data_IF_926469275625
#
_entry.id   IF_926469275625
#
_cell.length_a   1.000
_cell.length_b   1.000
_cell.length_c   1.000
_cell.angle_alpha   90.00
_cell.angle_beta   90.00
_cell.angle_gamma   90.00
#
_symmetry.space_group_name_H-M   'P 1'
#
loop_
_entity.id
_entity.type
_entity.pdbx_description
1 polymer ?
#
# COMPACT_ATOMS: atom_id res chain seq x y z
N UNK A 1 1.47 2.82 -22.16
CA UNK A 1 2.71 3.26 -21.43
C UNK A 1 2.47 1.90 -20.37
N UNK A 2 3.55 0.77 -20.45
CA UNK A 2 3.63 -0.10 -19.27
C UNK A 2 3.95 0.27 -17.94
N UNK A 3 3.51 0.39 -17.34
CA UNK A 3 3.49 0.68 -15.96
C UNK A 3 4.05 -0.65 -14.82
N UNK A 4 4.98 -0.78 -14.73
CA UNK A 4 6.12 -2.00 -14.08
C UNK A 4 5.52 -1.91 -12.34
N UNK A 5 4.62 -0.76 -12.00
CA UNK A 5 4.26 -1.52 -10.70
C UNK A 5 2.71 -2.12 -10.86
N UNK A 6 2.43 -3.02 -9.87
CA UNK A 6 1.41 -3.90 -9.42
C UNK A 6 0.70 -3.39 -8.64
N UNK A 7 0.80 -2.29 -7.40
CA UNK A 7 0.07 -1.70 -6.11
C UNK A 7 0.76 -1.25 -5.86
N UNK A 8 0.24 -0.20 -4.91
CA UNK A 8 0.89 0.77 -3.89
C UNK A 8 0.05 -0.05 -2.45
N UNK A 9 0.88 0.52 -1.63
CA UNK A 9 0.51 0.44 0.02
C UNK A 9 1.36 1.82 0.56
N UNK A 10 0.32 2.27 1.28
CA UNK A 10 0.24 3.93 1.75
C UNK A 10 0.51 3.67 3.68
N UNK A 11 1.39 3.63 3.87
CA UNK A 11 1.26 3.66 5.18
C UNK A 11 0.72 5.03 6.42
N UNK A 12 0.92 4.60 7.57
CA UNK A 12 0.80 6.03 8.47
C UNK A 12 1.12 7.37 7.81
N UNK A 13 0.46 8.25 7.36
CA UNK A 13 0.96 9.66 7.44
C UNK A 13 0.84 10.84 8.23
N UNK A 14 -0.13 10.85 9.36
CA UNK A 14 -0.55 11.53 10.22
C UNK A 14 -1.78 11.02 11.09
N UNK A 15 -1.85 11.71 12.38
CA UNK A 15 -2.97 11.37 12.76
C UNK A 15 -4.11 12.57 12.42
N UNK A 16 -4.29 13.76 11.88
CA UNK A 16 -4.76 14.21 10.92
C UNK A 16 -5.07 13.69 10.02
N UNK A 17 -6.45 13.04 9.77
CA UNK A 17 -6.38 12.96 8.45
C UNK A 17 -7.15 13.91 7.26
N UNK A 18 -6.06 13.71 6.02
CA UNK A 18 -6.57 14.85 4.76
C UNK A 18 -7.14 13.81 3.20
N UNK A 19 -8.44 13.92 3.61
CA UNK A 19 -9.80 13.73 2.40
C UNK A 19 -9.07 13.92 1.42
N UNK A 20 -8.58 14.77 0.73
CA UNK A 20 -8.11 14.67 -0.49
C UNK A 20 -6.58 13.89 -0.45
N UNK A 21 -5.91 13.17 -0.14
CA UNK A 21 -4.80 12.85 0.21
C UNK A 21 -5.79 11.31 -0.25
N UNK A 22 -6.79 10.69 0.36
CA UNK A 22 -7.40 9.68 -0.04
C UNK A 22 -8.10 9.50 -1.49
N UNK A 23 -8.46 10.83 -1.66
CA UNK A 23 -8.99 10.74 -3.41
C UNK A 23 -7.86 10.44 -4.45
N UNK A 24 -6.86 11.07 -3.56
CA UNK A 24 -5.52 10.91 -4.85
C UNK A 24 -4.88 9.84 -5.02
N UNK A 25 -5.12 9.28 -3.68
CA UNK A 25 -4.98 7.56 -3.88
C UNK A 25 -5.65 6.77 -4.59
N UNK A 26 -7.08 7.10 -4.66
CA UNK A 26 -8.20 6.49 -5.27
C UNK A 26 -8.08 6.65 -6.53
N UNK A 27 -7.84 7.68 -6.86
CA UNK A 27 -7.84 8.33 -8.20
C UNK A 27 -6.43 7.92 -9.00
N UNK A 28 -5.68 7.47 -8.52
CA UNK A 28 -4.19 6.77 -8.71
C UNK A 28 -4.57 5.35 -9.11
N UNK A 29 -5.07 4.57 -8.16
CA UNK A 29 -5.70 2.88 -8.30
C UNK A 29 -6.08 3.02 -9.47
N UNK A 30 -7.57 3.84 -9.56
CA UNK A 30 -8.38 3.82 -10.80
C UNK A 30 -7.91 4.46 -12.17
N UNK A 31 -7.03 5.04 -12.14
CA UNK A 31 -6.42 5.77 -13.47
C UNK A 31 -5.33 4.66 -13.61
N UNK A 32 -5.04 3.81 -13.16
CA UNK A 32 -3.34 2.76 -13.45
C UNK A 32 -4.03 1.40 -13.17
N UNK A 33 -5.42 1.08 -12.69
CA UNK A 33 -5.90 0.04 -12.49
C UNK A 33 -5.27 -1.37 -11.73
N UNK A 34 -4.54 -0.18 -10.29
CA UNK A 34 -4.27 -1.19 -9.92
C UNK A 34 -4.62 -1.42 -8.23
N UNK A 35 -4.46 -2.15 -7.32
CA UNK A 35 -4.86 -2.06 -6.26
C UNK A 35 -3.68 -0.95 -5.32
N UNK A 36 -4.88 -0.25 -4.54
CA UNK A 36 -4.12 0.73 -3.63
C UNK A 36 -4.80 0.77 -2.46
N UNK A 37 -4.10 0.78 -1.45
CA UNK A 37 -4.24 0.37 0.50
C UNK A 37 -3.64 1.31 1.26
N UNK A 38 -4.60 1.87 2.39
CA UNK A 38 -3.67 2.70 3.32
C UNK A 38 -4.09 1.71 4.60
N UNK A 39 -2.78 1.84 5.20
CA UNK A 39 -2.77 1.19 6.49
C UNK A 39 -2.11 2.38 7.53
N UNK A 40 -2.46 1.25 8.66
CA UNK A 40 -1.97 1.89 9.90
C UNK A 40 -0.53 1.22 10.32
N UNK A 41 0.09 -0.17 9.58
CA UNK A 41 1.09 -0.80 10.34
C UNK A 41 2.37 -0.47 10.20
N UNK A 42 2.63 0.55 9.29
CA UNK A 42 3.73 1.22 9.23
C UNK A 42 3.66 2.74 9.10
N UNK A 43 5.10 3.40 8.87
CA UNK A 43 4.96 4.75 8.62
C UNK A 43 5.34 5.74 10.23
N UNK A 44 4.77 6.89 10.38
CA UNK A 44 4.93 7.97 10.95
C UNK A 44 3.82 7.46 12.37
N UNK A 45 3.12 6.36 12.15
CA UNK A 45 2.40 6.33 13.52
C UNK A 45 2.76 5.41 14.60
N UNK A 46 2.38 4.93 14.93
CA UNK A 46 2.95 3.69 16.42
C UNK A 46 3.14 2.73 16.23
N UNK A 47 2.67 2.35 14.96
CA UNK A 47 2.91 1.01 14.72
C UNK A 47 4.60 0.84 13.32
N UNK A 48 5.49 0.06 13.95
CA UNK A 48 6.25 -0.14 12.44
C UNK A 48 7.03 -1.68 11.80
N UNK A 49 5.82 -1.90 11.23
CA UNK A 49 5.58 -3.85 10.79
C UNK A 49 6.84 -3.21 9.44
N UNK A 50 7.93 -4.53 9.93
CA UNK A 50 8.81 -4.23 8.82
C UNK A 50 9.27 -4.81 7.80
N UNK A 51 9.10 -4.27 6.60
CA UNK A 51 8.52 -4.49 5.34
C UNK A 51 10.08 -5.04 4.51
N UNK A 52 10.29 -6.25 3.94
CA UNK A 52 11.70 -6.60 2.89
C UNK A 52 11.44 -5.61 2.42
N UNK A 53 12.83 -5.68 1.77
CA UNK A 53 12.60 -4.73 0.32
C UNK A 53 13.52 -5.52 -0.40
N UNK A 54 12.95 -5.62 -1.85
CA UNK A 54 12.94 -6.53 -3.16
C UNK A 54 12.93 -8.11 -2.63
N UNK A 55 11.91 -8.20 -2.15
CA UNK A 55 10.82 -9.63 -2.12
C UNK A 55 9.73 -9.46 -2.32
N UNK A 56 9.38 -10.31 -3.11
CA UNK A 56 7.83 -10.69 -3.91
C UNK A 56 6.78 -10.86 -2.88
N UNK A 57 6.45 -9.92 -3.27
CA UNK A 57 4.57 -9.40 -2.75
C UNK A 57 3.53 -9.90 -2.86
N UNK A 58 2.69 -10.34 -2.16
CA UNK A 58 1.15 -10.63 -2.88
C UNK A 58 0.43 -9.41 -1.74
N UNK A 59 -0.33 -8.55 -2.73
CA UNK A 59 -1.41 -7.56 -2.17
C UNK A 59 -2.70 -8.00 -2.66
N UNK A 60 -3.83 -8.24 -1.56
CA UNK A 60 -4.78 -8.23 -2.03
C UNK A 60 -5.92 -7.22 -1.21
N UNK A 61 -6.30 -6.35 -2.41
CA UNK A 61 -7.16 -5.39 -1.26
C UNK A 61 -8.16 -5.53 -0.69
N UNK A 62 -8.98 -6.71 -1.49
CA UNK A 62 -9.87 -7.11 -1.07
C UNK A 62 -10.32 -7.59 0.10
N UNK A 63 -9.49 -8.56 0.88
CA UNK A 63 -9.13 -9.74 1.65
C UNK A 63 -8.31 -8.81 2.80
N UNK A 64 -7.97 -7.46 2.67
CA UNK A 64 -6.62 -6.25 3.36
C UNK A 64 -5.54 -7.42 3.84
N UNK A 65 -4.85 -7.94 3.20
CA UNK A 65 -4.12 -8.46 3.53
C UNK A 65 -3.25 -8.67 2.26
N UNK A 66 -1.82 -8.64 2.84
CA UNK A 66 -0.08 -8.73 2.52
C UNK A 66 0.40 -9.73 3.06
N UNK A 67 0.83 -10.43 1.90
CA UNK A 67 1.72 -11.86 2.13
C UNK A 67 3.17 -11.63 1.38
N UNK A 68 4.44 -11.91 2.30
CA UNK A 68 5.52 -11.71 1.39
C UNK A 68 5.71 -12.99 1.25
N UNK A 69 6.19 -13.61 -0.22
CA UNK A 69 6.71 -14.94 -0.13
C UNK A 69 8.39 -15.23 0.22
N UNK A 70 7.58 -16.29 0.98
CA UNK A 70 9.35 -16.75 1.79
C UNK A 70 10.72 -17.50 1.07
N UNK A 71 11.76 -17.50 1.24
CA UNK A 71 12.68 -17.95 0.38
C UNK A 71 12.95 -19.60 0.93
N UNK A 72 12.23 -20.26 -0.37
CA UNK A 72 12.87 -21.62 -0.29
C UNK A 72 14.15 -21.73 -0.07
#
# INVERSE_FOLDING_TARGET
>A
MNSNVAGLIFGHYSLTQYPELFQRLERLGKKHNIPVVYCDDFGHGVNHAILPIGRIARLDAGSKSLYIAEQR
#
